data_IF_025897429107
#
_entry.id   IF_025897429107
#
_cell.length_a   1.000
_cell.length_b   1.000
_cell.length_c   1.000
_cell.angle_alpha   90.00
_cell.angle_beta   90.00
_cell.angle_gamma   90.00
#
_symmetry.space_group_name_H-M   'P 1'
#
loop_
_entity.id
_entity.type
_entity.pdbx_description
1 polymer ?
#
# COMPACT_ATOMS: atom_id res chain seq x y z
N UNK A 1 2.28 4.55 2.36
CA UNK A 1 1.69 4.19 3.95
C UNK A 1 2.44 5.26 4.88
N UNK A 2 3.64 5.08 4.82
CA UNK A 2 4.34 6.15 5.46
C UNK A 2 4.32 7.61 5.49
N UNK A 3 4.12 8.07 4.21
CA UNK A 3 3.45 9.85 4.34
C UNK A 3 2.09 9.75 5.07
N UNK A 4 1.42 9.00 5.60
CA UNK A 4 0.13 9.41 6.78
C UNK A 4 0.43 9.01 8.00
N UNK A 5 1.40 8.71 8.51
CA UNK A 5 2.02 8.34 9.75
C UNK A 5 1.62 7.02 10.05
N UNK A 6 1.13 5.73 9.00
CA UNK A 6 0.48 4.77 9.56
C UNK A 6 2.31 3.90 9.44
N UNK A 7 2.27 3.14 10.25
CA UNK A 7 3.43 1.95 10.74
C UNK A 7 2.74 0.76 10.03
N UNK A 8 4.02 0.22 9.45
CA UNK A 8 3.72 -1.72 9.39
C UNK A 8 2.95 -2.35 10.06
N UNK A 9 3.42 -2.20 11.30
CA UNK A 9 2.46 -2.76 12.50
C UNK A 9 1.11 -2.61 12.71
N UNK A 10 0.21 -1.25 12.21
CA UNK A 10 -0.96 -0.55 12.42
C UNK A 10 -1.34 -1.39 10.96
N UNK A 11 -0.92 -1.08 9.88
CA UNK A 11 -0.82 -1.43 8.32
C UNK A 11 -1.69 -3.36 8.63
N UNK A 12 -1.00 -3.97 9.28
CA UNK A 12 -1.63 -5.39 8.82
C UNK A 12 -2.27 -5.47 10.29
N UNK A 13 -2.61 -4.76 10.99
CA UNK A 13 -3.29 -5.19 12.59
C UNK A 13 -4.73 -4.46 12.03
N UNK A 14 -4.48 -3.44 11.22
CA UNK A 14 -5.99 -2.55 11.03
C UNK A 14 -6.82 -3.11 9.66
N UNK A 15 -5.82 -3.81 8.78
CA UNK A 15 -6.27 -4.26 7.28
C UNK A 15 -6.93 -5.78 7.42
N UNK A 16 -6.05 -6.39 7.68
CA UNK A 16 -6.01 -7.63 8.31
C UNK A 16 -5.49 -8.35 7.02
N UNK A 17 -4.46 -8.41 6.52
CA UNK A 17 -3.70 -8.55 5.53
C UNK A 17 -2.05 -9.20 6.03
N UNK A 18 -1.60 -10.03 5.38
CA UNK A 18 -0.70 -10.53 6.33
C UNK A 18 0.26 -10.00 6.34
N UNK A 19 1.45 -10.06 8.09
CA UNK A 19 2.39 -9.35 8.01
C UNK A 19 3.36 -9.07 6.82
N UNK A 20 3.69 -10.55 6.32
CA UNK A 20 4.80 -10.22 5.18
C UNK A 20 4.45 -8.95 3.63
N UNK A 21 2.98 -9.10 3.49
CA UNK A 21 2.64 -8.54 3.13
C UNK A 21 2.94 -6.95 3.07
N UNK A 22 2.79 -6.56 4.65
CA UNK A 22 2.95 -4.92 4.78
C UNK A 22 4.08 -4.94 4.74
N UNK A 23 5.41 -5.68 5.00
CA UNK A 23 6.60 -5.34 5.34
C UNK A 23 7.22 -5.15 3.70
N UNK A 24 6.96 -5.75 2.77
CA UNK A 24 6.97 -5.77 1.46
C UNK A 24 6.41 -4.20 0.55
N UNK A 25 5.27 -3.70 1.18
CA UNK A 25 4.66 -2.63 0.51
C UNK A 25 5.87 -1.60 0.92
N UNK A 26 6.47 -1.71 2.25
CA UNK A 26 7.33 -0.36 3.30
C UNK A 26 8.52 -0.56 2.21
N UNK A 27 8.95 -1.77 2.08
CA UNK A 27 10.46 -2.35 1.40
C UNK A 27 10.18 -1.99 0.12
N UNK A 28 9.55 -2.26 -0.27
CA UNK A 28 9.63 -2.08 -2.29
C UNK A 28 7.91 -1.42 -2.33
N UNK A 29 8.10 0.10 -2.46
CA UNK A 29 7.06 0.84 -2.59
C UNK A 29 6.48 0.57 -4.18
N UNK A 30 7.06 0.24 -5.02
CA UNK A 30 7.13 -0.13 -6.72
C UNK A 30 5.98 -1.73 -7.00
N UNK A 31 6.25 -2.47 -5.79
CA UNK A 31 5.27 -3.10 -5.56
C UNK A 31 3.99 -3.56 -5.81
N UNK A 32 3.11 -3.54 -6.36
CA UNK A 32 1.81 -4.10 -6.86
C UNK A 32 1.09 -4.98 -6.02
N UNK A 33 0.32 -5.09 -4.90
CA UNK A 33 -0.26 -6.00 -4.55
C UNK A 33 -1.49 -6.75 -5.28
N UNK A 34 -1.52 -7.92 -4.87
CA UNK A 34 -3.07 -8.62 -5.43
C UNK A 34 -4.26 -7.32 -5.18
N UNK A 35 -5.31 -7.42 -5.78
CA UNK A 35 -6.21 -6.42 -5.71
C UNK A 35 -7.15 -6.57 -4.45
N UNK A 36 -7.34 -8.00 -4.02
CA UNK A 36 -8.25 -7.92 -2.92
C UNK A 36 -7.30 -7.72 -1.61
N UNK A 37 -5.80 -7.51 -1.71
CA UNK A 37 -4.94 -7.03 -0.52
C UNK A 37 -4.66 -5.38 -1.07
N UNK A 38 -5.08 -5.03 -1.82
CA UNK A 38 -5.44 -3.00 -2.31
C UNK A 38 -7.00 -3.16 -1.92
N UNK A 39 -7.94 -3.93 -2.23
CA UNK A 39 -9.53 -3.13 -1.50
C UNK A 39 -9.04 -3.57 -0.36
N UNK A 40 -8.89 -4.05 0.81
CA UNK A 40 -8.82 -4.43 2.13
C UNK A 40 -8.28 -3.10 2.73
N UNK A 41 -7.05 -2.88 2.16
CA UNK A 41 -6.59 -1.28 2.33
C UNK A 41 -7.55 -0.10 2.03
N UNK A 42 -7.74 -0.22 1.17
CA UNK A 42 -8.79 1.14 0.61
C UNK A 42 -10.10 1.07 1.09
N UNK A 43 -10.97 -0.07 1.76
CA UNK A 43 -11.11 -0.26 2.64
C UNK A 43 -11.65 0.04 3.85
N UNK A 44 -10.39 -0.48 4.51
CA UNK A 44 -9.98 0.13 6.23
C UNK A 44 -10.01 1.64 6.35
N UNK A 45 -9.08 2.11 5.26
CA UNK A 45 -9.18 3.38 5.13
C UNK A 45 -9.83 4.32 4.96
N UNK A 46 -10.99 4.03 4.18
CA UNK A 46 -12.07 4.59 2.88
C UNK A 46 -11.52 5.87 2.26
N UNK A 47 -10.03 5.13 1.47
CA UNK A 47 -9.41 6.10 -0.31
C UNK A 47 -9.53 5.47 -0.88
N UNK A 48 -9.26 6.07 -1.75
CA UNK A 48 -9.46 5.34 -3.11
C UNK A 48 -8.46 4.64 -3.45
N UNK A 49 -7.98 3.88 -4.60
CA UNK A 49 -6.79 3.28 -4.99
C UNK A 49 -5.73 4.27 -5.87
N UNK A 50 -6.13 4.88 -6.24
CA UNK A 50 -5.50 6.38 -7.17
C UNK A 50 -4.85 7.29 -5.69
N UNK A 51 -4.91 6.92 -4.62
CA UNK A 51 -4.44 7.58 -3.55
C UNK A 51 -3.43 6.71 -2.98
N UNK A 52 -3.15 5.52 -3.53
CA UNK A 52 -1.70 4.68 -3.00
C UNK A 52 -0.83 4.40 -4.71
N UNK A 53 -1.43 4.47 -5.55
CA UNK A 53 -1.03 4.03 -6.78
C UNK A 53 -0.88 5.10 -7.94
N UNK A 54 -0.19 5.70 -8.46
CA UNK A 54 0.61 6.84 -9.44
C UNK A 54 1.14 6.07 -10.38
N UNK A 55 0.81 6.36 -11.86
CA UNK A 55 1.22 6.13 -12.63
C UNK A 55 2.35 7.39 -12.94
N UNK A 56 3.84 6.81 -13.09
CA UNK A 56 4.96 7.24 -13.17
C UNK A 56 5.32 7.43 -14.36
N UNK A 57 5.83 8.15 -15.20
CA UNK A 57 5.64 8.53 -16.63
C UNK A 57 7.42 7.70 -17.09
N UNK A 58 7.55 6.80 -18.27
CA UNK A 58 8.91 6.06 -18.03
C UNK A 58 10.35 7.54 -17.93
N UNK A 59 10.36 8.89 -18.34
CA UNK A 59 10.96 9.57 -18.60
C UNK A 59 11.46 9.95 -16.41
N UNK A 60 10.19 9.36 -16.20
CA UNK A 60 10.47 9.98 -14.78
C UNK A 60 11.41 8.80 -13.96
N UNK A 61 11.60 7.94 -14.34
CA UNK A 61 11.92 6.90 -13.44
C UNK A 61 13.31 6.75 -13.63
N UNK A 62 14.24 7.69 -13.87
CA UNK A 62 15.86 7.69 -14.34
C UNK A 62 16.80 8.08 -13.21
#
# INVERSE_FOLDING_TARGET
MEKRGITRYQLYKETGIAPATAYRLYEDPTWIPQVGVLNKICDTYRIFPGELITWIPPEETS
#
